data_IF_691552951456
#
_entry.id   IF_691552951456
#
_cell.length_a   1.000
_cell.length_b   1.000
_cell.length_c   1.000
_cell.angle_alpha   90.00
_cell.angle_beta   90.00
_cell.angle_gamma   90.00
#
_symmetry.space_group_name_H-M   'P 1'
#
loop_
_entity.id
_entity.type
_entity.pdbx_description
1 polymer ?
#
# COMPACT_ATOMS: atom_id res chain seq x y z
N UNK A 1 -9.65 4.04 14.03
CA UNK A 1 -10.49 4.90 15.34
C UNK A 1 -10.05 5.46 16.87
N UNK A 2 -8.64 4.69 16.94
CA UNK A 2 -8.61 5.06 19.01
C UNK A 2 -7.82 6.69 19.21
N UNK A 3 -7.44 7.03 18.28
CA UNK A 3 -7.28 8.50 18.18
C UNK A 3 -7.90 9.55 17.41
N UNK A 4 -9.75 9.86 17.99
CA UNK A 4 -10.08 10.91 17.66
C UNK A 4 -9.80 12.81 17.47
N UNK A 5 -8.75 12.76 18.78
CA UNK A 5 -8.07 13.51 19.09
C UNK A 5 -6.45 13.50 19.26
N UNK A 6 -5.60 14.47 18.07
CA UNK A 6 -3.75 13.96 18.22
C UNK A 6 -3.84 14.52 19.89
N UNK A 7 -2.97 13.95 20.31
CA UNK A 7 -2.26 14.06 21.90
C UNK A 7 -1.75 15.09 21.64
N UNK A 8 -2.17 16.45 23.12
CA UNK A 8 -1.04 17.38 23.54
C UNK A 8 0.40 16.95 23.22
N UNK A 9 1.08 17.18 22.95
CA UNK A 9 2.74 17.02 22.96
C UNK A 9 3.58 17.89 23.11
N UNK A 10 2.91 19.36 23.55
CA UNK A 10 3.96 20.52 23.56
C UNK A 10 4.51 20.89 24.58
N UNK A 11 4.48 19.94 25.81
CA UNK A 11 5.01 20.01 26.98
C UNK A 11 6.33 19.22 26.74
N UNK A 12 6.25 18.20 26.26
CA UNK A 12 7.29 16.94 25.89
C UNK A 12 7.95 17.93 24.37
N UNK A 13 7.85 18.67 23.85
CA UNK A 13 8.24 19.50 23.09
C UNK A 13 9.26 20.40 23.10
N UNK A 14 8.50 20.86 24.33
CA UNK A 14 9.12 22.37 25.34
C UNK A 14 10.50 21.84 25.94
N UNK A 15 9.70 20.62 26.54
CA UNK A 15 10.95 19.74 27.48
C UNK A 15 12.02 19.23 26.53
N UNK A 16 12.56 18.70 25.75
CA UNK A 16 13.37 18.21 24.81
C UNK A 16 14.21 19.23 24.89
N UNK A 17 13.42 20.63 24.14
CA UNK A 17 14.01 21.82 23.77
C UNK A 17 14.76 22.60 24.40
N UNK A 18 14.78 22.71 25.68
CA UNK A 18 15.05 22.53 27.38
C UNK A 18 16.15 22.09 27.72
N UNK A 19 16.72 21.08 27.47
CA UNK A 19 17.31 19.94 27.94
C UNK A 19 18.10 18.79 26.78
N UNK A 20 18.82 19.44 26.19
CA UNK A 20 19.30 18.97 24.69
C UNK A 20 20.24 17.65 25.33
N UNK A 21 20.72 17.30 26.46
CA UNK A 21 22.07 16.55 27.36
C UNK A 21 20.96 15.02 27.76
N UNK A 22 19.67 15.22 27.89
CA UNK A 22 18.92 13.87 28.56
C UNK A 22 18.04 12.99 27.51
N UNK A 23 17.88 14.55 26.09
CA UNK A 23 16.65 13.92 25.31
C UNK A 23 17.34 12.43 24.50
N UNK A 24 18.21 12.05 23.94
CA UNK A 24 18.56 10.94 23.76
C UNK A 24 18.35 9.60 24.56
N UNK A 25 18.44 9.83 25.71
CA UNK A 25 18.18 9.14 26.95
C UNK A 25 16.89 8.80 26.94
N UNK A 26 16.14 9.69 26.82
CA UNK A 26 14.61 10.18 26.78
C UNK A 26 13.61 9.40 25.53
N UNK A 27 14.41 9.32 24.54
CA UNK A 27 13.67 8.82 23.28
C UNK A 27 14.21 7.45 23.28
N UNK A 28 15.16 6.76 23.44
CA UNK A 28 15.44 5.59 24.09
C UNK A 28 14.47 4.71 24.65
N UNK A 29 14.49 5.80 26.06
CA UNK A 29 13.32 5.32 27.08
C UNK A 29 12.38 5.04 26.76
N UNK A 30 12.00 5.52 25.95
CA UNK A 30 10.17 5.89 24.98
C UNK A 30 9.98 4.83 24.26
N UNK A 31 10.80 4.50 23.63
CA UNK A 31 11.69 3.54 22.24
C UNK A 31 11.22 1.94 23.33
N UNK A 32 11.71 2.18 23.94
CA UNK A 32 12.73 0.47 25.03
C UNK A 32 10.45 0.57 25.83
N UNK A 33 10.06 1.53 26.22
CA UNK A 33 8.90 1.00 26.82
C UNK A 33 7.48 0.38 25.94
N UNK A 34 7.78 0.93 24.56
CA UNK A 34 7.06 0.66 23.80
C UNK A 34 7.14 -0.87 23.00
N UNK A 35 8.05 -1.09 23.12
CA UNK A 35 9.03 -2.38 22.73
C UNK A 35 8.82 -3.39 23.85
N UNK A 36 8.84 -3.45 25.50
CA UNK A 36 8.53 -3.49 26.58
C UNK A 36 6.70 -4.27 26.61
N UNK A 37 6.21 -3.98 25.46
CA UNK A 37 4.52 -4.00 25.70
C UNK A 37 4.60 -5.71 24.64
N UNK A 38 4.01 -6.46 24.81
CA UNK A 38 4.23 -7.62 23.94
C UNK A 38 3.38 -7.14 22.85
N UNK A 39 4.14 -7.93 21.62
CA UNK A 39 2.84 -8.29 20.29
C UNK A 39 2.06 -8.69 19.98
N UNK A 40 1.00 -8.38 19.28
CA UNK A 40 0.13 -8.59 18.66
C UNK A 40 -1.05 -8.09 20.10
N UNK A 41 -1.00 -6.89 20.51
CA UNK A 41 -1.86 -6.62 21.17
C UNK A 41 -2.88 -5.79 20.74
N UNK A 42 -2.94 -5.36 19.55
CA UNK A 42 -3.50 -4.98 17.92
C UNK A 42 -4.96 -6.05 17.59
N UNK A 43 -4.47 -7.36 18.03
CA UNK A 43 -5.39 -8.62 17.82
C UNK A 43 -6.41 -9.01 19.03
N UNK A 44 -5.91 -8.68 20.33
CA UNK A 44 -6.13 -8.80 21.87
C UNK A 44 -7.44 -8.11 22.05
N UNK A 45 -8.58 -8.78 21.68
CA UNK A 45 -10.23 -7.73 22.02
C UNK A 45 -10.00 -7.72 23.79
N UNK A 46 -10.21 -6.35 23.42
CA UNK A 46 -10.50 -4.97 24.34
C UNK A 46 -9.66 -5.19 25.98
N UNK A 47 -8.73 -6.00 26.32
CA UNK A 47 -7.56 -5.99 27.45
C UNK A 47 -6.54 -5.07 27.52
N UNK A 48 -6.17 -4.77 26.45
CA UNK A 48 -4.77 -4.25 26.01
C UNK A 48 -4.83 -2.53 25.36
N UNK A 49 -6.33 -2.37 25.01
CA UNK A 49 -6.27 -0.81 24.73
C UNK A 49 -5.59 -0.05 25.29
N UNK A 50 -5.01 0.36 26.88
CA UNK A 50 -3.78 0.86 27.44
C UNK A 50 -2.54 0.67 26.53
N UNK A 51 -2.20 -0.44 26.41
CA UNK A 51 -0.68 -0.75 26.09
C UNK A 51 -1.03 -0.40 24.32
N UNK A 52 -2.08 -0.47 23.55
CA UNK A 52 -2.07 -0.50 22.20
C UNK A 52 -2.26 1.92 22.18
N UNK A 53 -3.18 2.08 22.73
CA UNK A 53 -3.01 3.57 23.11
C UNK A 53 -1.21 4.42 23.61
N UNK A 54 -0.79 3.42 24.73
CA UNK A 54 0.40 3.83 24.73
C UNK A 54 1.73 3.87 23.62
N UNK A 55 1.60 2.86 22.91
CA UNK A 55 2.49 2.79 21.47
C UNK A 55 1.76 3.84 20.50
N UNK A 56 0.87 3.89 20.40
CA UNK A 56 0.37 4.89 19.16
C UNK A 56 0.42 6.47 20.05
N UNK A 57 0.90 6.95 20.95
CA UNK A 57 1.38 8.06 21.48
C UNK A 57 2.34 8.39 21.43
N UNK A 58 3.48 7.53 22.03
CA UNK A 58 4.37 7.46 21.72
C UNK A 58 4.79 7.66 20.62
N UNK A 59 4.68 6.43 19.61
CA UNK A 59 4.89 6.81 18.45
C UNK A 59 4.29 7.98 17.68
N UNK A 60 3.40 8.71 18.17
CA UNK A 60 2.83 10.25 17.54
C UNK A 60 3.70 10.88 17.96
N UNK A 61 4.64 10.84 19.36
CA UNK A 61 5.37 12.05 19.95
C UNK A 61 6.57 11.89 19.10
N UNK A 62 7.37 10.65 18.85
CA UNK A 62 8.59 10.55 18.19
C UNK A 62 8.01 10.81 16.75
N UNK A 63 7.14 10.69 15.97
CA UNK A 63 6.82 11.03 14.73
C UNK A 63 7.07 13.01 14.40
N UNK A 64 6.39 12.84 15.50
CA UNK A 64 5.80 15.00 15.71
C UNK A 64 7.25 15.57 15.82
N UNK A 65 7.81 15.00 16.80
CA UNK A 65 9.40 15.87 17.72
C UNK A 65 10.72 15.44 16.17
N UNK A 66 10.38 14.46 16.04
CA UNK A 66 11.93 13.85 15.16
C UNK A 66 10.97 14.30 13.29
N UNK A 67 10.17 15.07 12.78
CA UNK A 67 9.47 14.85 11.62
C UNK A 67 8.78 16.24 10.96
N UNK A 68 8.08 16.62 12.45
CA UNK A 68 7.19 17.69 12.19
C UNK A 68 7.52 18.70 12.56
N UNK A 69 8.48 18.63 13.52
CA UNK A 69 8.72 20.26 14.30
C UNK A 69 10.16 20.47 14.23
N UNK A 70 10.45 21.38 12.82
CA UNK A 70 11.49 22.17 11.89
C UNK A 70 12.62 21.95 12.99
N UNK A 71 12.48 22.55 14.36
CA UNK A 71 13.90 22.74 15.09
C UNK A 71 14.61 21.54 15.61
N UNK A 72 13.65 20.48 16.08
CA UNK A 72 13.99 19.07 16.82
C UNK A 72 14.33 18.44 15.50
N UNK A 73 14.14 18.79 14.14
CA UNK A 73 13.84 17.40 13.33
C UNK A 73 15.53 17.26 13.07
N UNK A 74 16.01 18.74 12.98
CA UNK A 74 17.62 18.26 12.59
C UNK A 74 18.62 17.39 13.67
N UNK A 75 17.91 17.28 14.79
CA UNK A 75 18.64 16.79 15.84
C UNK A 75 18.10 15.11 15.99
N UNK A 76 16.76 15.11 15.66
CA UNK A 76 16.22 13.54 16.13
C UNK A 76 16.08 12.75 15.21
N UNK A 77 15.82 12.93 13.50
CA UNK A 77 15.63 12.92 12.60
C UNK A 77 15.93 11.48 12.59
N UNK A 78 17.39 11.47 12.86
CA UNK A 78 18.50 10.30 12.71
C UNK A 78 17.84 9.10 13.58
N UNK A 79 18.21 9.30 14.80
CA UNK A 79 17.71 8.45 16.19
C UNK A 79 16.70 8.06 15.70
N UNK A 80 15.45 8.90 15.98
CA UNK A 80 14.25 8.33 15.76
C UNK A 80 13.40 7.41 14.87
N UNK A 81 14.27 7.77 13.49
CA UNK A 81 14.18 6.80 12.34
C UNK A 81 14.75 5.40 12.91
N UNK A 82 15.71 5.37 13.21
CA UNK A 82 16.17 4.10 13.45
C UNK A 82 15.33 3.31 14.51
N UNK A 83 15.25 3.95 15.95
CA UNK A 83 13.95 3.53 16.71
C UNK A 83 12.62 3.21 15.92
N UNK A 84 11.85 3.95 14.74
CA UNK A 84 10.80 3.47 14.36
C UNK A 84 10.97 2.04 13.82
N UNK A 85 12.43 1.12 13.03
CA UNK A 85 12.64 0.04 12.86
C UNK A 85 12.59 -0.67 13.55
N UNK A 86 12.67 -0.45 14.81
CA UNK A 86 12.57 -1.40 16.04
C UNK A 86 10.88 -1.49 16.23
N UNK A 87 10.42 -0.14 16.85
CA UNK A 87 8.91 -0.54 17.04
C UNK A 87 8.09 -1.20 16.15
N UNK A 88 8.44 -0.81 14.74
CA UNK A 88 7.75 -1.39 13.77
C UNK A 88 8.18 -3.19 13.64
N UNK A 89 9.07 -3.62 13.35
CA UNK A 89 9.53 -4.94 13.88
C UNK A 89 8.86 -5.27 14.84
N UNK A 90 8.59 -5.20 16.32
CA UNK A 90 7.59 -5.20 17.31
C UNK A 90 6.33 -5.02 16.54
N UNK A 91 5.30 -3.89 16.55
CA UNK A 91 4.36 -3.61 16.14
C UNK A 91 4.54 -3.18 14.60
N UNK A 92 3.72 -4.19 13.85
CA UNK A 92 3.61 -3.64 12.49
C UNK A 92 2.74 -2.99 12.14
N UNK A 93 1.38 -2.78 13.00
CA UNK A 93 0.21 -1.76 12.77
C UNK A 93 0.76 -0.27 13.10
N UNK A 94 1.67 -0.12 13.38
CA UNK A 94 2.18 1.81 13.27
C UNK A 94 2.23 1.90 12.25
N UNK A 95 2.78 1.31 10.90
CA UNK A 95 3.15 1.27 9.60
C UNK A 95 1.90 2.28 8.59
N UNK A 96 1.21 1.32 9.54
CA UNK A 96 -0.53 1.92 8.89
C UNK A 96 -0.51 3.28 9.51
N UNK A 97 0.01 4.19 10.60
CA UNK A 97 -0.29 4.78 11.25
C UNK A 97 0.77 6.05 10.96
N UNK A 98 2.01 5.64 10.70
CA UNK A 98 2.77 6.26 10.05
C UNK A 98 2.46 6.28 8.39
N UNK A 99 1.97 6.29 7.64
CA UNK A 99 2.08 6.09 6.24
C UNK A 99 0.92 7.69 6.71
N UNK A 100 -0.23 7.15 6.89
CA UNK A 100 -1.29 8.20 7.36
C UNK A 100 -0.35 10.07 7.83
N UNK A 101 0.17 9.54 8.93
CA UNK A 101 0.75 11.20 9.40
C UNK A 101 1.94 11.52 8.12
N UNK A 102 2.51 10.71 7.75
CA UNK A 102 2.78 10.99 6.66
C UNK A 102 2.68 11.80 5.66
N UNK A 103 1.22 11.32 4.72
CA UNK A 103 0.83 11.16 3.83
C UNK A 103 0.13 13.58 4.45
N UNK A 104 -0.34 13.37 5.62
CA UNK A 104 -0.99 14.56 6.49
C UNK A 104 0.29 15.47 5.68
N UNK A 105 1.52 15.14 5.98
CA UNK A 105 2.56 15.95 6.23
C UNK A 105 4.03 16.14 4.95
N UNK A 106 3.24 15.34 4.03
CA UNK A 106 3.91 15.26 2.82
C UNK A 106 4.56 16.65 2.06
N UNK A 107 3.84 17.71 2.27
CA UNK A 107 4.54 18.72 1.93
C UNK A 107 5.91 19.10 2.23
N UNK A 108 6.15 19.23 3.79
CA UNK A 108 6.79 18.98 4.90
C UNK A 108 8.10 18.26 4.65
N UNK A 109 7.73 16.98 4.24
CA UNK A 109 8.57 15.46 4.43
C UNK A 109 9.36 14.89 3.34
N UNK A 110 8.49 15.30 2.20
CA UNK A 110 9.30 14.98 0.91
C UNK A 110 10.22 14.05 1.02
N UNK A 111 11.69 13.82 0.40
CA UNK A 111 11.85 12.50 0.16
C UNK A 111 12.89 12.30 1.57
N UNK A 112 12.04 13.00 3.17
CA UNK A 112 12.38 12.20 4.54
C UNK A 112 11.21 11.04 4.34
N UNK A 113 9.82 11.07 3.93
CA UNK A 113 9.34 10.18 3.90
C UNK A 113 9.66 8.48 3.17
N UNK A 114 10.52 9.06 2.28
CA UNK A 114 10.63 7.61 1.65
C UNK A 114 12.08 7.31 2.62
N UNK A 115 12.83 8.08 2.92
CA UNK A 115 14.08 7.52 4.25
C UNK A 115 13.45 6.84 5.38
N UNK A 116 12.17 7.33 5.89
CA UNK A 116 11.42 6.81 6.78
C UNK A 116 11.45 5.13 6.57
N UNK A 117 10.64 5.14 5.36
CA UNK A 117 9.99 3.99 4.98
C UNK A 117 10.81 2.79 4.78
N UNK A 118 12.12 3.70 3.70
CA UNK A 118 13.13 2.62 4.08
C UNK A 118 13.75 1.85 4.77
N UNK A 119 13.48 2.53 6.41
CA UNK A 119 13.99 1.63 7.52
C UNK A 119 12.95 0.77 8.00
N UNK A 120 12.07 0.77 7.53
CA UNK A 120 10.76 -0.04 8.03
C UNK A 120 10.50 -1.54 7.70
N UNK A 121 10.24 -2.58 8.28
CA UNK A 121 10.03 -3.83 8.15
C UNK A 121 8.82 -4.21 7.27
N UNK A 122 8.33 -3.44 6.22
CA UNK A 122 7.26 -3.41 5.30
C UNK A 122 7.26 -4.75 4.68
N UNK A 123 7.77 -5.63 5.00
CA UNK A 123 7.35 -7.51 4.88
C UNK A 123 6.82 -7.64 5.99
N UNK A 124 6.36 -7.16 7.19
CA UNK A 124 5.88 -7.70 8.45
C UNK A 124 4.51 -7.13 8.37
N UNK A 125 4.32 -5.67 7.31
CA UNK A 125 2.88 -4.80 7.83
C UNK A 125 1.52 -5.63 6.89
N UNK A 126 0.82 -5.41 7.82
CA UNK A 126 -0.67 -5.98 7.14
C UNK A 126 -1.28 -4.96 6.90
N UNK A 127 -1.66 -4.72 5.24
CA UNK A 127 -2.54 -3.70 5.05
C UNK A 127 -3.74 -3.61 5.14
N UNK A 128 -4.09 -2.37 5.46
CA UNK A 128 -5.70 -1.86 6.06
C UNK A 128 -6.32 -1.50 4.52
N UNK A 129 -7.79 -1.65 4.40
CA UNK A 129 -8.14 -1.01 3.19
C UNK A 129 -8.32 0.72 3.28
N UNK A 130 -7.77 1.40 4.22
CA UNK A 130 -7.79 2.40 4.76
C UNK A 130 -6.55 2.89 3.94
N UNK A 131 -5.38 2.21 4.22
CA UNK A 131 -4.04 2.12 3.93
C UNK A 131 -4.00 2.38 2.31
N UNK A 132 -4.57 1.58 1.55
CA UNK A 132 -4.81 1.43 0.48
C UNK A 132 -5.54 3.02 0.01
N UNK A 133 -6.88 3.59 0.80
CA UNK A 133 -6.77 4.96 0.21
C UNK A 133 -6.08 6.18 0.03
N UNK A 134 -5.00 5.81 1.09
CA UNK A 134 -4.09 6.59 0.83
C UNK A 134 -2.85 6.51 -0.45
N UNK A 135 -2.47 5.25 -0.49
CA UNK A 135 -1.74 4.66 -1.22
C UNK A 135 -2.59 5.35 -2.91
N UNK A 136 -3.55 5.06 -2.99
CA UNK A 136 -4.47 5.43 -4.25
C UNK A 136 -4.38 6.91 -4.68
N UNK A 137 -4.17 7.70 -3.17
CA UNK A 137 -4.71 8.82 -3.57
C UNK A 137 -3.15 9.76 -4.24
N UNK A 138 -1.89 9.47 -3.41
CA UNK A 138 -0.44 9.39 -3.83
C UNK A 138 -0.30 8.99 -5.65
N UNK A 139 -0.74 7.64 -5.89
CA UNK A 139 -0.14 7.19 -7.16
C UNK A 139 -0.86 8.18 -7.98
N UNK A 140 -2.30 8.91 -7.90
CA UNK A 140 -3.24 9.82 -8.63
C UNK A 140 -2.47 11.22 -8.21
N UNK A 141 -1.36 11.88 -7.28
CA UNK A 141 -0.73 13.16 -7.35
C UNK A 141 -0.58 13.36 -8.56
N UNK A 142 0.05 14.75 -8.94
CA UNK A 142 0.63 15.09 -9.88
C UNK A 142 1.91 14.79 -9.09
N UNK A 143 2.39 15.05 -8.22
CA UNK A 143 3.86 14.88 -8.01
C UNK A 143 4.65 13.83 -7.62
N UNK A 144 5.84 13.83 -8.45
CA UNK A 144 6.61 12.48 -8.85
C UNK A 144 7.36 12.41 -7.71
N UNK A 145 7.25 12.96 -6.45
CA UNK A 145 7.69 12.00 -4.96
C UNK A 145 6.71 11.50 -4.57
N UNK A 146 5.20 11.79 -4.43
CA UNK A 146 4.41 10.90 -3.80
C UNK A 146 4.09 9.57 -4.47
N UNK A 147 4.34 9.87 -6.10
CA UNK A 147 4.45 8.53 -6.50
C UNK A 147 4.88 7.70 -6.34
N UNK A 148 6.37 8.03 -6.61
CA UNK A 148 7.68 7.46 -5.68
C UNK A 148 7.71 7.02 -4.91
N UNK A 149 6.85 7.62 -3.54
CA UNK A 149 6.59 7.00 -2.55
C UNK A 149 5.61 5.88 -2.20
N UNK A 150 4.36 5.92 -2.82
CA UNK A 150 3.84 5.02 -2.89
C UNK A 150 3.75 4.01 -4.14
N UNK A 151 5.09 3.94 -5.14
CA UNK A 151 5.46 2.80 -5.85
C UNK A 151 6.49 1.88 -4.90
N UNK A 152 7.36 2.55 -4.02
CA UNK A 152 8.03 2.28 -3.02
C UNK A 152 7.42 1.10 -1.85
N UNK A 153 6.63 1.76 -1.51
CA UNK A 153 5.46 0.75 -0.39
C UNK A 153 5.23 -0.02 -1.37
N UNK A 154 4.09 -0.18 -2.60
CA UNK A 154 3.98 -1.03 -2.99
C UNK A 154 4.99 -2.02 -3.46
N UNK A 155 5.95 -1.92 -3.54
CA UNK A 155 6.95 -2.82 -4.26
C UNK A 155 7.53 -3.71 -2.74
N UNK A 156 7.71 -2.84 -1.93
CA UNK A 156 8.50 -3.48 -0.43
C UNK A 156 6.97 -4.22 0.18
N UNK A 157 5.93 -4.08 -0.13
CA UNK A 157 4.80 -5.19 0.67
C UNK A 157 5.50 -7.39 0.53
N UNK A 158 4.83 -7.85 1.28
CA UNK A 158 4.65 -9.05 1.13
C UNK A 158 3.93 -9.54 0.68
N UNK A 159 3.63 -10.35 -0.57
CA UNK A 159 2.86 -10.99 -1.31
C UNK A 159 2.77 -12.22 -1.53
N UNK A 160 4.04 -12.70 -0.70
CA UNK A 160 4.61 -14.40 -0.47
C UNK A 160 2.94 -14.92 0.64
N UNK A 161 3.29 -15.92 0.65
CA UNK A 161 1.96 -16.63 1.69
C UNK A 161 2.60 -16.66 3.18
N UNK A 162 1.64 -16.69 3.95
CA UNK A 162 2.11 -17.10 5.33
C UNK A 162 1.93 -18.02 5.93
N UNK A 163 2.81 -18.73 6.73
CA UNK A 163 3.23 -20.09 7.07
C UNK A 163 1.60 -20.66 7.60
N UNK A 164 0.40 -19.70 7.81
CA UNK A 164 -0.68 -20.89 8.01
C UNK A 164 -1.33 -21.30 7.11
N UNK A 165 -1.55 -22.38 7.35
CA UNK A 165 -2.71 -23.07 6.46
C UNK A 165 -3.74 -22.83 6.32
N UNK A 166 -4.36 -23.17 5.64
CA UNK A 166 -5.54 -22.84 5.80
C UNK A 166 -6.57 -24.50 6.08
N UNK A 167 -7.01 -24.46 7.02
CA UNK A 167 -7.80 -25.65 7.81
C UNK A 167 -9.27 -25.68 7.18
N UNK A 168 -9.91 -24.93 6.48
CA UNK A 168 -11.79 -24.82 6.05
C UNK A 168 -10.65 -25.63 4.51
N UNK A 169 -10.95 -26.91 4.55
CA UNK A 169 -11.33 -27.71 3.18
C UNK A 169 -12.56 -27.42 2.88
N UNK A 170 -12.75 -26.32 1.61
CA UNK A 170 -13.93 -26.36 1.09
C UNK A 170 -14.04 -27.42 -0.04
N UNK A 171 -15.03 -28.35 0.34
CA UNK A 171 -15.61 -29.34 -0.23
C UNK A 171 -15.73 -28.78 -2.03
N UNK A 172 -15.99 -27.71 -2.19
CA UNK A 172 -16.32 -27.27 -4.02
C UNK A 172 -15.00 -26.89 -4.21
N UNK A 173 -13.66 -27.21 -3.44
CA UNK A 173 -12.14 -26.81 -4.17
C UNK A 173 -11.23 -27.24 -3.87
N UNK A 174 -11.28 -28.73 -3.95
CA UNK A 174 -10.24 -30.03 -3.80
C UNK A 174 -8.69 -29.39 -4.18
N UNK A 175 -8.71 -28.73 -5.09
CA UNK A 175 -7.29 -28.38 -5.61
C UNK A 175 -6.76 -26.85 -5.00
N UNK A 176 -7.50 -26.16 -4.86
CA UNK A 176 -7.37 -24.40 -4.09
C UNK A 176 -5.38 -25.17 -3.12
N UNK A 177 -4.68 -24.03 -3.38
CA UNK A 177 -3.30 -23.93 -2.69
C UNK A 177 -3.94 -23.80 -1.23
N UNK A 178 -3.21 -25.09 -0.52
CA UNK A 178 -3.20 -24.65 1.10
C UNK A 178 -2.55 -23.48 1.53
N UNK A 179 -1.68 -22.88 0.95
CA UNK A 179 -1.07 -22.05 1.66
C UNK A 179 -2.03 -20.39 1.99
N UNK A 180 -2.31 -19.74 2.74
CA UNK A 180 -2.64 -18.65 2.79
C UNK A 180 -1.90 -17.38 2.70
N UNK A 181 -2.59 -16.75 1.74
CA UNK A 181 -1.08 -15.32 1.11
C UNK A 181 -1.59 -14.70 2.66
N UNK A 182 -0.03 -14.06 2.63
CA UNK A 182 0.47 -12.85 4.09
C UNK A 182 -0.33 -12.08 3.79
N UNK A 183 -1.12 -11.60 2.78
CA UNK A 183 -1.80 -9.81 2.63
C UNK A 183 -3.06 -10.79 2.09
N UNK A 184 -4.41 -10.62 2.91
CA UNK A 184 -5.19 -11.25 2.29
C UNK A 184 -5.85 -11.16 0.79
N UNK A 185 -7.25 -12.10 -0.14
CA UNK A 185 -6.71 -11.43 -1.30
C UNK A 185 -7.93 -10.41 -1.85
N UNK A 186 -8.30 -9.86 -0.72
CA UNK A 186 -8.99 -8.79 -0.70
C UNK A 186 -8.08 -7.51 -1.23
N UNK A 187 -7.41 -7.55 -0.32
CA UNK A 187 -6.00 -6.79 -0.58
C UNK A 187 -5.70 -6.49 -2.09
N UNK A 188 -5.26 -7.74 -2.13
CA UNK A 188 -4.09 -8.09 -3.72
C UNK A 188 -5.52 -7.30 -4.59
N UNK A 189 -7.16 -7.99 -4.35
CA UNK A 189 -7.41 -7.42 -5.56
C UNK A 189 -8.28 -5.77 -5.64
N UNK A 190 -7.71 -5.41 -4.53
CA UNK A 190 -7.92 -3.87 -4.22
C UNK A 190 -6.61 -2.94 -4.69
N UNK A 191 -5.29 -3.51 -4.57
CA UNK A 191 -4.54 -3.29 -5.14
C UNK A 191 -3.98 -3.51 -6.58
N UNK A 192 -4.83 -4.23 -7.29
CA UNK A 192 -5.50 -4.43 -8.98
C UNK A 192 -6.30 -3.60 -9.30
N UNK A 193 -7.20 -3.51 -8.82
CA UNK A 193 -7.77 -2.09 -9.16
C UNK A 193 -6.93 -0.88 -8.98
N UNK A 194 -6.43 -0.34 -7.95
CA UNK A 194 -5.99 0.67 -7.72
C UNK A 194 -4.72 0.96 -9.02
N UNK A 195 -4.05 -0.20 -9.34
CA UNK A 195 -2.93 0.07 -10.36
C UNK A 195 -3.53 0.34 -11.56
N UNK A 196 -4.32 -0.22 -11.80
CA UNK A 196 -5.39 -0.04 -13.46
C UNK A 196 -5.86 1.26 -13.66
N UNK A 197 -6.36 1.80 -12.31
CA UNK A 197 -6.84 3.14 -12.24
C UNK A 197 -6.06 4.14 -12.51
N UNK A 198 -4.48 3.70 -11.89
CA UNK A 198 -3.48 4.93 -12.04
C UNK A 198 -2.96 4.45 -13.24
N UNK A 199 -2.70 3.46 -14.18
CA UNK A 199 -2.37 3.26 -15.39
C UNK A 199 -3.66 4.14 -16.32
N UNK A 200 -4.65 4.15 -16.20
CA UNK A 200 -5.82 4.82 -16.57
C UNK A 200 -5.59 6.31 -16.78
N UNK A 201 -5.05 6.89 -15.34
CA UNK A 201 -4.59 8.44 -15.53
C UNK A 201 -2.98 8.63 -15.99
N UNK A 202 -2.55 7.87 -15.88
CA UNK A 202 -0.57 8.44 -16.42
C UNK A 202 -0.61 8.05 -17.60
N UNK A 203 -1.84 7.30 -18.60
CA UNK A 203 -1.79 6.47 -19.68
C UNK A 203 -3.29 7.14 -19.85
N UNK A 204 -3.75 8.26 -20.00
CA UNK A 204 -5.29 8.34 -21.41
C UNK A 204 -5.19 7.54 -22.44
N UNK A 205 -6.50 6.73 -22.43
CA UNK A 205 -6.34 6.29 -24.28
C UNK A 205 -6.27 7.06 -25.28
N UNK A 206 -5.82 7.28 -25.98
CA UNK A 206 -5.66 8.38 -27.53
C UNK A 206 -7.37 8.29 -27.87
N UNK A 207 -7.80 9.25 -27.37
CA UNK A 207 -9.01 9.82 -27.72
C UNK A 207 -9.29 9.57 -29.34
N UNK A 208 -10.07 8.66 -29.88
CA UNK A 208 -10.34 8.42 -31.62
C UNK A 208 -10.46 10.39 -32.00
N UNK A 209 -9.32 10.69 -32.94
CA UNK A 209 -9.91 12.03 -33.62
C UNK A 209 -10.27 13.31 -33.34
N UNK A 210 -9.12 13.86 -32.86
CA UNK A 210 -9.06 15.61 -33.31
C UNK A 210 -7.70 16.09 -34.19
N UNK A 211 -7.87 16.08 -35.18
CA UNK A 211 -6.86 16.54 -36.15
C UNK A 211 -5.61 16.79 -36.25
N UNK A 212 -4.73 15.51 -35.92
CA UNK A 212 -3.40 15.78 -36.18
C UNK A 212 -2.44 16.31 -37.22
N UNK A 213 -2.65 17.19 -37.80
CA UNK A 213 -1.21 17.66 -39.41
C UNK A 213 -0.70 18.74 -38.42
N UNK A 214 -0.14 19.53 -37.42
CA UNK A 214 0.29 20.47 -37.17
C UNK A 214 0.57 21.01 -35.75
N UNK A 215 1.31 19.71 -35.42
CA UNK A 215 2.21 20.23 -34.01
C UNK A 215 3.45 19.20 -33.83
N UNK A 216 4.22 18.95 -35.51
CA UNK A 216 5.06 17.41 -35.28
C UNK A 216 6.91 18.05 -34.79
N UNK A 217 6.95 18.94 -34.34
CA UNK A 217 8.21 19.29 -34.02
C UNK A 217 8.86 19.50 -32.88
N UNK A 218 7.60 20.13 -31.78
CA UNK A 218 7.60 20.35 -30.36
C UNK A 218 7.29 19.00 -29.86
N UNK A 219 5.84 18.75 -30.24
CA UNK A 219 5.13 17.50 -29.25
C UNK A 219 5.88 16.39 -29.14
N UNK A 220 6.99 15.85 -30.27
CA UNK A 220 7.24 14.97 -30.95
C UNK A 220 8.55 14.68 -29.17
N UNK A 221 9.31 15.42 -29.14
CA UNK A 221 9.89 15.43 -28.04
C UNK A 221 9.50 15.37 -26.42
N UNK A 222 8.42 15.94 -26.42
CA UNK A 222 7.31 16.20 -25.38
C UNK A 222 6.73 14.97 -25.16
N UNK A 223 6.27 13.98 -26.13
CA UNK A 223 5.59 13.09 -26.35
C UNK A 223 6.43 11.23 -25.94
N UNK A 224 7.75 11.69 -26.55
CA UNK A 224 8.81 10.69 -26.08
C UNK A 224 8.93 10.78 -24.79
N UNK A 225 9.82 11.57 -24.76
CA UNK A 225 9.97 12.04 -23.16
C UNK A 225 8.60 11.66 -22.30
N UNK A 226 7.29 12.04 -22.20
CA UNK A 226 6.22 11.38 -21.93
C UNK A 226 6.09 10.03 -22.03
N UNK A 227 5.97 9.12 -23.27
CA UNK A 227 6.12 7.90 -23.53
C UNK A 227 7.23 7.24 -22.92
N UNK A 228 7.93 7.06 -22.15
CA UNK A 228 9.39 6.71 -21.36
C UNK A 228 8.89 6.50 -20.34
N UNK A 229 8.62 7.74 -19.67
CA UNK A 229 8.19 7.60 -18.18
C UNK A 229 6.38 7.07 -18.03
N UNK A 230 5.69 6.63 -18.55
CA UNK A 230 4.48 6.22 -19.29
C UNK A 230 4.60 4.38 -19.21
N UNK A 231 5.74 4.15 -19.81
CA UNK A 231 5.72 3.37 -20.30
C UNK A 231 6.83 2.19 -18.95
N UNK A 232 7.77 2.85 -17.99
CA UNK A 232 8.14 3.24 -17.34
C UNK A 232 7.12 2.58 -15.98
N UNK A 233 6.19 3.03 -16.02
CA UNK A 233 4.87 3.51 -14.94
C UNK A 233 4.08 1.87 -15.33
N UNK A 234 4.08 2.00 -16.20
CA UNK A 234 2.94 0.66 -16.81
C UNK A 234 4.44 -0.75 -16.88
N UNK A 235 5.82 -0.78 -17.27
CA UNK A 235 6.45 -1.96 -16.84
C UNK A 235 6.47 -2.09 -15.24
N UNK A 236 7.02 -1.09 -14.28
CA UNK A 236 6.48 -1.30 -13.07
C UNK A 236 4.86 -1.35 -13.06
N UNK A 237 4.18 -1.32 -13.07
CA UNK A 237 2.71 -1.82 -12.55
C UNK A 237 2.49 -3.44 -12.74
N UNK A 238 2.95 -3.95 -14.10
CA UNK A 238 2.64 -5.08 -14.28
C UNK A 238 4.07 -6.15 -13.26
N UNK A 239 5.26 -5.55 -12.88
CA UNK A 239 5.77 -5.70 -12.43
C UNK A 239 5.39 -6.25 -10.77
N UNK A 240 4.27 -5.40 -10.31
CA UNK A 240 3.64 -5.66 -9.12
C UNK A 240 1.95 -6.44 -9.67
N UNK A 241 1.73 -6.70 -10.26
CA UNK A 241 0.62 -7.59 -11.01
C UNK A 241 0.67 -8.95 -10.95
N UNK A 242 2.22 -9.65 -11.41
CA UNK A 242 2.64 -10.47 -11.42
C UNK A 242 2.61 -10.81 -10.04
N UNK A 243 3.33 -10.54 -9.10
CA UNK A 243 3.38 -10.69 -7.64
C UNK A 243 1.90 -11.24 -7.14
N UNK A 244 0.74 -10.77 -7.59
CA UNK A 244 -0.61 -10.43 -6.56
C UNK A 244 -0.74 -12.34 -6.61
N UNK A 245 -1.16 -12.62 -6.18
CA UNK A 245 -1.69 -14.23 -6.06
C UNK A 245 -3.35 -14.29 -6.52
N UNK A 246 -3.99 -13.42 -7.26
CA UNK A 246 -4.87 -13.32 -7.36
C UNK A 246 -5.49 -14.85 -8.62
N UNK A 247 -4.31 -15.40 -8.95
CA UNK A 247 -5.17 -16.42 -9.54
C UNK A 247 -5.08 -18.17 -8.55
N UNK A 248 -4.47 -17.78 -7.45
CA UNK A 248 -4.67 -18.86 -6.57
C UNK A 248 -5.50 -18.55 -5.70
N UNK A 249 -6.59 -17.56 -5.72
CA UNK A 249 -7.83 -16.96 -5.08
C UNK A 249 -8.81 -17.78 -5.38
N UNK A 250 -9.64 -18.71 -4.27
CA UNK A 250 -10.34 -19.70 -4.81
C UNK A 250 -11.83 -18.36 -5.48
N UNK A 251 -12.54 -19.50 -6.82
CA UNK A 251 -13.47 -18.72 -7.84
C UNK A 251 -14.29 -17.40 -6.74
N UNK A 252 -14.20 -15.89 -7.20
CA UNK A 252 -14.82 -15.11 -6.67
C UNK A 252 -16.50 -16.07 -6.25
N UNK A 253 -17.17 -15.20 -4.83
CA UNK A 253 -18.53 -15.54 -5.26
C UNK A 253 -19.49 -15.06 -5.94
N UNK A 254 -19.03 -13.79 -6.88
CA UNK A 254 -19.30 -13.23 -8.09
C UNK A 254 -19.38 -14.74 -9.28
N UNK A 255 -18.30 -15.66 -9.14
CA UNK A 255 -18.03 -16.07 -10.86
C UNK A 255 -19.16 -18.05 -9.75
N UNK A 256 -19.33 -18.00 -8.45
CA UNK A 256 -20.18 -18.71 -8.72
C UNK A 256 -21.58 -19.04 -9.61
N UNK A 257 -21.79 -17.89 -10.32
CA UNK A 257 -22.60 -17.75 -11.00
C UNK A 257 -22.30 -18.02 -13.04
N UNK A 258 -21.05 -18.59 -12.58
CA UNK A 258 -20.49 -19.08 -14.14
C UNK A 258 -21.01 -20.39 -14.13
N UNK A 259 -20.52 -20.79 -13.08
CA UNK A 259 -21.23 -22.34 -12.98
C UNK A 259 -22.50 -22.69 -13.51
N UNK A 260 -23.41 -21.64 -12.38
CA UNK A 260 -24.80 -21.95 -12.99
C UNK A 260 -25.12 -21.63 -14.13
N UNK A 261 -24.74 -20.77 -15.20
CA UNK A 261 -24.65 -21.00 -16.69
C UNK A 261 -24.34 -21.43 -17.48
N UNK A 262 -23.25 -22.09 -17.07
CA UNK A 262 -22.49 -23.45 -17.90
C UNK A 262 -23.61 -24.31 -17.81
N UNK A 263 -24.75 -24.23 -17.26
CA UNK A 263 -25.38 -25.57 -18.20
C UNK A 263 -25.44 -26.37 -19.28
N UNK A 264 -25.44 -27.83 -19.22
CA UNK A 264 -25.58 -28.69 -20.50
C UNK A 264 -25.79 -28.22 -21.24
N UNK A 265 -27.34 -27.57 -21.21
CA UNK A 265 -28.14 -26.91 -22.35
C UNK A 265 -27.10 -25.54 -23.13
N UNK A 266 -26.44 -24.75 -22.09
CA UNK A 266 -25.89 -23.63 -23.29
C UNK A 266 -24.37 -24.62 -23.76
N UNK A 267 -23.56 -25.58 -23.35
CA UNK A 267 -22.40 -26.84 -23.59
C UNK A 267 -23.21 -26.93 -25.17
N UNK A 268 -24.47 -27.41 -24.78
CA UNK A 268 -24.76 -28.45 -26.17
C UNK A 268 -25.03 -27.54 -26.97
N UNK A 269 -25.91 -26.02 -26.76
CA UNK A 269 -26.16 -24.99 -27.95
C UNK A 269 -25.00 -24.89 -28.56
N UNK A 270 -23.71 -24.08 -27.31
CA UNK A 270 -22.14 -23.92 -28.14
C UNK A 270 -21.69 -24.50 -28.93
N UNK A 271 -21.78 -26.29 -28.54
CA UNK A 271 -21.07 -26.97 -29.12
C UNK A 271 -22.10 -27.51 -30.68
N UNK A 272 -23.23 -27.41 -30.78
CA UNK A 272 -23.70 -28.07 -31.42
C UNK A 272 -24.09 -26.31 -32.45
N UNK A 273 -23.68 -25.07 -32.33
CA UNK A 273 -23.62 -24.12 -32.91
C UNK A 273 -22.19 -24.32 -34.12
N UNK A 274 -22.78 -24.62 -34.86
CA UNK A 274 -21.86 -24.13 -36.18
C UNK A 274 -21.29 -22.86 -35.80
N UNK A 275 -20.01 -22.61 -35.60
CA UNK A 275 -19.64 -21.93 -35.44
C UNK A 275 -18.81 -21.30 -37.09
N UNK A 276 -19.73 -20.77 -37.84
CA UNK A 276 -19.12 -20.32 -38.66
C UNK A 276 -17.93 -19.51 -38.70
N UNK A 277 -16.38 -20.19 -38.95
CA UNK A 277 -15.19 -19.69 -38.75
C UNK A 277 -15.12 -18.21 -39.45
N UNK A 278 -16.21 -17.57 -39.99
CA UNK A 278 -16.11 -16.36 -40.65
C UNK A 278 -16.54 -14.98 -39.93
N UNK A 279 -16.91 -15.50 -38.45
CA UNK A 279 -17.26 -14.61 -37.59
C UNK A 279 -15.70 -13.70 -36.85
N UNK A 280 -14.68 -14.32 -36.70
CA UNK A 280 -12.95 -13.91 -36.15
C UNK A 280 -12.73 -13.16 -36.95
N UNK A 281 -13.04 -13.17 -38.17
CA UNK A 281 -12.32 -11.66 -39.49
C UNK A 281 -13.01 -10.46 -39.32
N UNK A 282 -14.78 -10.87 -38.88
CA UNK A 282 -15.03 -9.00 -38.93
C UNK A 282 -14.65 -8.28 -37.76
N UNK A 283 -14.31 -9.00 -36.95
CA UNK A 283 -13.35 -8.18 -35.23
C UNK A 283 -12.04 -7.40 -35.76
N UNK A 284 -11.71 -7.30 -36.98
CA UNK A 284 -10.50 -6.92 -37.53
C UNK A 284 -10.19 -6.45 -39.00
N UNK A 285 -11.47 -5.65 -39.24
CA UNK A 285 -11.62 -4.62 -40.07
C UNK A 285 -12.80 -3.63 -39.16
#
# INVERSE_FOLDING_TARGET
EVLELAPNIDLFKTFLKDNPVQDVFMLSCLTNMVTSIPSGVDKLSQHDLLGTCTIIIISFALFNTAFVDKQLRSMYYKDVRDHFSLICQHHPFIISLLLRWTVEHMPEMQNMALYLFHSLPLDKWIMLASDLKWLHQLLSSKNIVDIQFAKYILENLNYGYSDTIDTILSKSQPWHSRRQPFLDYSVHEDIAFLILDACQRHQPLPEPSKGAIDMVTSAVVSNYMAANSSNEFIQWSWTIIQRLKLYDCPVSTRATDIEQSLTASFLRLILNSYNDTSASHSALV
#
